data_IF_395487375646
#
_entry.id   IF_395487375646
#
_cell.length_a   1.000
_cell.length_b   1.000
_cell.length_c   1.000
_cell.angle_alpha   90.00
_cell.angle_beta   90.00
_cell.angle_gamma   90.00
#
_symmetry.space_group_name_H-M   'P 1'
#
loop_
_entity.id
_entity.type
_entity.pdbx_description
1 polymer ?
#
# COMPACT_ATOMS: atom_id res chain seq x y z
N UNK A 1 -16.38 30.26 -3.18
CA UNK A 1 -15.81 28.73 -2.88
C UNK A 1 -14.98 28.79 -0.84
N UNK A 2 -14.90 30.31 -0.60
CA UNK A 2 -14.07 30.59 0.46
C UNK A 2 -13.85 30.27 1.82
N UNK A 3 -15.20 29.59 1.96
CA UNK A 3 -16.01 29.47 2.86
C UNK A 3 -15.80 27.82 3.42
N UNK A 4 -15.24 27.19 2.90
CA UNK A 4 -15.05 25.53 2.71
C UNK A 4 -13.60 25.02 3.15
N UNK A 5 -12.65 26.20 2.77
CA UNK A 5 -10.94 25.82 3.04
C UNK A 5 -10.38 26.17 4.31
N UNK A 6 -9.47 25.49 4.29
CA UNK A 6 -8.92 24.78 5.70
C UNK A 6 -7.63 26.09 5.62
N UNK A 7 -7.02 26.92 6.93
CA UNK A 7 -5.60 27.15 7.16
C UNK A 7 -4.78 26.38 6.48
N UNK A 8 -4.68 24.94 5.69
CA UNK A 8 -3.53 24.16 5.29
C UNK A 8 -3.73 24.52 3.78
N UNK A 9 -4.89 24.35 3.12
CA UNK A 9 -5.19 24.51 1.77
C UNK A 9 -5.10 25.59 1.52
N UNK A 10 -5.62 26.94 1.62
CA UNK A 10 -5.48 28.04 1.65
C UNK A 10 -3.87 28.06 1.48
N UNK A 11 -2.66 27.77 2.58
CA UNK A 11 -1.78 27.85 2.33
C UNK A 11 -0.42 27.33 0.96
N UNK A 12 -1.27 26.20 1.00
CA UNK A 12 -0.53 25.06 -0.35
C UNK A 12 -0.74 25.74 -1.17
N UNK A 13 -2.19 26.18 -1.65
CA UNK A 13 -2.49 27.28 -2.81
C UNK A 13 -1.85 28.78 -3.06
N UNK A 14 -1.16 29.28 -1.84
CA UNK A 14 -0.25 30.06 -1.70
C UNK A 14 1.11 29.59 -1.79
N UNK A 15 1.48 28.18 -2.27
CA UNK A 15 3.15 27.80 -2.41
C UNK A 15 3.30 27.45 -1.12
N UNK A 16 3.11 27.79 0.15
CA UNK A 16 3.48 27.88 1.72
C UNK A 16 3.35 26.30 2.29
N UNK A 17 4.13 25.89 2.50
CA UNK A 17 4.16 24.18 2.90
C UNK A 17 4.22 24.41 4.79
N UNK A 18 2.60 23.50 4.75
CA UNK A 18 2.36 23.10 6.53
C UNK A 18 2.90 21.77 6.65
N UNK A 19 4.11 21.37 7.53
CA UNK A 19 4.26 20.11 7.93
C UNK A 19 2.36 19.03 8.25
N UNK A 20 2.95 18.19 7.92
CA UNK A 20 1.59 17.52 8.45
C UNK A 20 1.57 15.74 8.06
N UNK A 21 1.71 14.55 9.14
CA UNK A 21 1.42 13.23 9.22
C UNK A 21 0.01 12.59 9.37
N UNK A 22 -0.98 13.08 9.62
CA UNK A 22 -1.92 12.65 9.60
C UNK A 22 -3.15 13.01 8.79
N UNK A 23 -2.91 14.17 8.30
CA UNK A 23 -3.79 14.82 6.67
C UNK A 23 -3.40 14.04 6.22
N UNK A 24 -4.57 13.51 5.08
CA UNK A 24 -4.73 12.82 3.41
C UNK A 24 -5.99 13.70 3.03
N UNK A 25 -6.19 15.14 1.65
CA UNK A 25 -7.15 15.55 1.37
C UNK A 25 -7.97 14.27 1.16
N UNK A 26 -9.14 14.94 1.25
CA UNK A 26 -10.43 14.17 1.15
C UNK A 26 -11.02 13.07 1.81
N UNK A 27 -9.68 12.14 2.74
CA UNK A 27 -9.96 10.84 2.90
C UNK A 27 -9.81 10.96 4.79
N UNK A 28 -8.55 12.04 5.42
CA UNK A 28 -8.89 12.38 6.50
C UNK A 28 -8.25 13.53 7.34
N UNK A 29 -8.85 13.91 7.55
CA UNK A 29 -8.59 16.03 8.37
C UNK A 29 -9.49 15.67 9.97
N UNK A 30 -8.66 14.73 10.55
CA UNK A 30 -9.25 14.67 12.13
C UNK A 30 -8.18 15.63 13.18
N UNK A 31 -6.83 16.50 12.32
CA UNK A 31 -5.92 16.97 13.40
C UNK A 31 -5.13 16.44 14.64
N UNK A 32 -5.09 15.11 14.67
CA UNK A 32 -5.05 14.54 15.09
C UNK A 32 -3.44 14.61 15.71
N UNK A 33 -2.16 14.44 14.56
CA UNK A 33 -0.83 14.55 15.09
C UNK A 33 -0.21 16.00 15.41
N UNK A 34 -1.04 16.81 15.13
CA UNK A 34 -0.60 18.10 15.50
C UNK A 34 0.62 18.89 15.01
N UNK A 35 1.41 18.18 13.75
CA UNK A 35 2.34 18.89 13.22
C UNK A 35 2.00 20.00 12.46
N UNK A 36 0.67 20.30 12.08
CA UNK A 36 0.59 21.55 11.07
C UNK A 36 -0.23 22.92 11.84
N UNK A 37 0.30 22.81 13.37
CA UNK A 37 0.05 23.75 14.19
C UNK A 37 0.54 25.37 13.69
N UNK A 38 0.21 26.38 13.43
CA UNK A 38 0.45 27.70 12.88
C UNK A 38 -0.15 28.60 14.42
N UNK A 39 0.46 29.72 13.85
CA UNK A 39 -0.38 30.90 15.07
C UNK A 39 -0.65 31.81 14.32
N UNK A 40 -1.92 32.41 14.87
CA UNK A 40 -3.14 32.86 14.05
C UNK A 40 -3.19 34.44 14.84
N UNK A 41 -3.27 35.72 14.25
CA UNK A 41 -3.35 36.91 15.02
C UNK A 41 -4.69 36.90 15.90
N UNK A 42 -4.72 37.23 17.19
CA UNK A 42 -5.70 37.66 17.87
C UNK A 42 -6.23 36.20 18.28
N UNK A 43 -5.51 34.94 18.23
CA UNK A 43 -6.19 33.78 18.51
C UNK A 43 -5.17 33.33 20.49
N UNK A 44 -6.29 32.89 21.33
CA UNK A 44 -5.73 32.69 22.75
C UNK A 44 -4.05 31.48 22.04
N UNK A 45 -3.85 30.72 21.54
CA UNK A 45 -3.51 29.44 21.40
C UNK A 45 -2.84 28.67 19.56
N UNK A 46 -1.96 28.43 19.51
CA UNK A 46 -1.74 27.81 18.25
C UNK A 46 -3.04 26.55 17.89
N UNK A 47 -3.72 27.08 16.50
CA UNK A 47 -4.55 26.15 16.10
C UNK A 47 -4.01 25.41 15.06
N UNK A 48 -4.31 24.30 14.68
CA UNK A 48 -4.03 22.88 13.89
C UNK A 48 -4.73 23.49 12.34
N UNK A 49 -3.53 24.00 11.24
CA UNK A 49 -4.18 24.67 10.23
C UNK A 49 -4.95 23.67 9.06
N UNK A 50 -5.16 21.87 9.06
CA UNK A 50 -5.61 21.01 8.51
C UNK A 50 -7.12 21.09 8.86
N UNK A 51 -7.76 21.76 9.86
CA UNK A 51 -9.06 21.30 10.56
C UNK A 51 -9.65 23.09 10.93
N UNK A 52 -8.45 23.95 10.91
CA UNK A 52 -9.06 25.46 11.26
C UNK A 52 -9.72 25.85 10.06
N UNK A 53 -10.67 26.23 9.76
CA UNK A 53 -11.46 27.35 8.74
C UNK A 53 -10.65 28.24 8.53
N UNK A 54 -10.71 28.80 7.35
CA UNK A 54 -10.50 30.33 6.84
C UNK A 54 -11.31 31.43 7.02
N UNK A 55 -11.12 32.73 7.47
CA UNK A 55 -11.81 33.72 7.40
C UNK A 55 -11.28 34.90 6.66
N UNK A 56 -12.21 35.90 6.24
CA UNK A 56 -11.74 37.02 5.73
C UNK A 56 -10.77 38.08 6.38
N UNK A 57 -9.64 38.58 5.92
CA UNK A 57 -8.66 39.35 7.38
C UNK A 57 -7.76 38.50 8.36
N UNK A 58 -8.17 37.32 8.00
CA UNK A 58 -7.00 36.15 8.63
C UNK A 58 -5.47 36.44 8.89
N UNK A 59 -4.94 36.41 9.71
CA UNK A 59 -3.29 37.30 9.67
C UNK A 59 -2.63 35.42 10.27
N UNK A 60 -2.06 34.91 9.20
CA UNK A 60 -1.73 33.30 9.90
C UNK A 60 0.01 33.52 9.74
N UNK A 61 0.65 33.11 11.09
CA UNK A 61 2.27 32.88 10.92
C UNK A 61 2.53 31.29 10.98
N UNK A 62 3.07 30.98 9.82
CA UNK A 62 3.62 29.36 9.68
C UNK A 62 4.77 28.69 10.29
N UNK A 63 5.68 29.79 10.67
CA UNK A 63 6.94 29.86 10.80
C UNK A 63 7.38 30.25 12.11
N UNK A 64 7.15 31.14 13.21
CA UNK A 64 7.32 31.44 14.33
C UNK A 64 8.47 30.74 15.57
N UNK A 65 8.77 31.53 16.21
CA UNK A 65 9.65 30.17 17.14
C UNK A 65 9.11 29.50 18.14
N UNK A 66 7.24 29.92 18.30
CA UNK A 66 6.51 29.32 19.36
C UNK A 66 5.89 28.19 18.40
N UNK A 67 5.53 28.25 16.90
CA UNK A 67 5.32 27.03 16.10
C UNK A 67 6.46 25.96 16.23
N UNK A 68 7.82 26.59 15.53
CA UNK A 68 8.57 25.36 15.62
C UNK A 68 8.74 24.92 16.52
N UNK A 69 8.64 25.23 18.21
CA UNK A 69 8.92 24.99 19.27
C UNK A 69 7.94 24.12 19.64
N UNK A 70 6.36 24.31 18.87
CA UNK A 70 5.43 23.40 19.42
C UNK A 70 5.82 22.10 18.42
N UNK A 71 6.10 22.27 17.28
CA UNK A 71 5.90 21.62 16.29
C UNK A 71 7.36 20.29 16.78
N UNK A 72 8.52 21.22 17.03
CA UNK A 72 9.62 20.07 17.55
C UNK A 72 9.28 19.08 18.86
N UNK A 73 8.67 19.77 19.64
CA UNK A 73 8.01 18.95 20.87
C UNK A 73 7.15 18.00 20.53
N UNK A 74 6.08 18.07 19.59
CA UNK A 74 5.48 17.25 19.21
C UNK A 74 5.92 15.94 18.47
N UNK A 75 7.14 16.20 17.90
CA UNK A 75 8.01 15.24 17.02
C UNK A 75 8.61 14.03 18.44
N UNK A 76 9.43 15.02 19.15
CA UNK A 76 10.27 14.37 20.39
C UNK A 76 8.52 13.44 20.95
N UNK A 77 7.32 14.11 21.41
CA UNK A 77 6.53 13.03 22.22
C UNK A 77 5.81 11.75 21.15
N UNK A 78 6.03 12.01 19.45
CA UNK A 78 5.38 11.15 19.01
C UNK A 78 7.02 9.78 19.01
N UNK A 79 7.84 10.40 19.03
CA UNK A 79 9.54 9.41 19.08
C UNK A 79 9.71 8.73 20.27
N UNK A 80 8.56 9.68 21.89
CA UNK A 80 8.80 8.57 22.69
C UNK A 80 8.51 7.48 22.95
N UNK A 81 6.89 7.04 21.91
CA UNK A 81 6.69 5.86 22.08
C UNK A 81 6.61 4.93 20.25
N UNK A 82 7.52 5.39 19.76
CA UNK A 82 7.94 4.99 18.37
C UNK A 82 8.96 4.14 18.51
N UNK A 83 8.87 2.64 17.77
CA UNK A 83 10.12 1.96 17.47
C UNK A 83 10.83 2.75 16.93
N UNK A 84 12.53 3.55 17.15
CA UNK A 84 13.61 4.01 16.90
C UNK A 84 14.38 3.52 15.95
N UNK A 85 14.55 2.27 15.74
CA UNK A 85 15.43 1.54 14.45
C UNK A 85 15.07 1.54 13.34
N UNK A 86 15.27 2.80 12.81
CA UNK A 86 15.13 3.43 11.53
C UNK A 86 16.21 2.62 10.74
N UNK A 87 17.46 2.05 11.07
CA UNK A 87 18.41 1.37 9.78
C UNK A 87 18.17 0.33 9.55
N UNK A 88 17.07 -0.53 10.39
CA UNK A 88 16.33 -1.68 10.11
C UNK A 88 14.71 -1.60 9.59
N UNK A 89 14.51 -0.47 9.87
CA UNK A 89 13.11 -0.04 9.07
C UNK A 89 13.05 -0.19 7.28
N UNK A 90 12.02 -1.16 7.02
CA UNK A 90 11.53 -1.22 5.38
C UNK A 90 11.09 0.25 5.12
N UNK A 91 10.66 1.10 5.95
CA UNK A 91 10.74 2.48 5.30
C UNK A 91 11.56 3.65 5.70
N UNK A 92 12.93 3.18 5.76
CA UNK A 92 14.05 3.91 5.93
C UNK A 92 14.25 4.73 4.76
N UNK A 93 14.30 6.11 4.73
CA UNK A 93 14.72 6.93 3.51
C UNK A 93 13.30 7.53 2.72
N UNK A 94 12.12 6.91 3.25
CA UNK A 94 10.86 7.13 2.83
C UNK A 94 9.41 7.51 3.97
N UNK A 95 10.16 7.07 5.16
CA UNK A 95 9.13 7.64 5.96
C UNK A 95 9.17 9.20 6.45
N UNK A 96 7.78 9.44 6.65
CA UNK A 96 7.27 10.65 6.70
C UNK A 96 8.17 11.33 7.75
N UNK A 97 7.94 10.74 8.65
CA UNK A 97 8.39 11.02 10.46
C UNK A 97 9.72 11.14 10.22
N UNK A 98 10.34 10.03 9.70
CA UNK A 98 11.84 10.33 9.69
C UNK A 98 12.53 11.76 9.44
N UNK A 99 11.96 11.99 7.83
CA UNK A 99 11.93 13.07 7.47
C UNK A 99 11.92 14.34 7.95
N UNK A 100 10.48 14.22 8.90
CA UNK A 100 10.06 15.94 9.69
C UNK A 100 11.06 15.76 10.72
N UNK A 101 11.61 14.83 11.30
CA UNK A 101 12.60 14.86 11.96
C UNK A 101 14.31 15.27 11.86
N UNK A 102 14.32 15.17 10.74
CA UNK A 102 15.37 15.70 10.21
C UNK A 102 15.39 17.08 9.85
N UNK A 103 13.87 17.66 8.71
CA UNK A 103 14.16 18.94 8.91
C UNK A 103 13.87 19.93 9.67
N UNK A 104 13.29 19.20 10.72
CA UNK A 104 13.37 20.54 12.29
C UNK A 104 14.55 20.27 13.29
N UNK A 105 15.31 19.24 13.14
CA UNK A 105 16.69 19.35 13.93
C UNK A 105 16.56 18.86 14.92
N UNK A 106 15.92 17.54 15.66
CA UNK A 106 15.78 16.26 16.39
C UNK A 106 16.98 15.95 16.75
N UNK A 107 17.78 16.39 17.68
CA UNK A 107 19.15 16.06 18.40
C UNK A 107 19.18 15.11 19.61
N UNK A 108 18.39 15.28 20.41
CA UNK A 108 17.68 14.65 21.08
C UNK A 108 16.32 13.61 20.88
N UNK A 109 16.35 12.37 20.72
CA UNK A 109 15.46 11.43 20.59
C UNK A 109 14.75 10.88 21.98
N UNK A 110 15.53 10.90 23.10
CA UNK A 110 15.26 10.05 24.09
C UNK A 110 14.80 11.71 25.40
N UNK A 111 14.62 12.77 24.79
CA UNK A 111 14.32 13.61 25.77
C UNK A 111 12.86 13.52 26.88
N UNK A 112 11.93 12.72 26.13
CA UNK A 112 10.78 12.23 26.33
C UNK A 112 11.11 10.93 26.84
N UNK A 113 11.58 10.20 27.75
CA UNK A 113 11.74 9.30 28.43
C UNK A 113 10.70 8.38 29.19
N UNK A 114 9.62 7.02 28.39
CA UNK A 114 8.56 7.01 29.36
C UNK A 114 8.04 5.19 28.96
N UNK A 115 7.24 4.60 29.62
CA UNK A 115 6.84 3.38 29.29
C UNK A 115 5.92 3.40 27.95
N UNK A 116 7.01 2.71 26.86
CA UNK A 116 6.51 2.51 25.67
C UNK A 116 5.70 1.14 25.53
N UNK A 117 4.20 1.40 24.79
CA UNK A 117 3.43 0.22 25.04
C UNK A 117 4.46 -1.09 24.15
N UNK A 118 4.04 -1.25 24.61
CA UNK A 118 3.94 -2.89 23.69
C UNK A 118 3.78 -3.25 22.39
N UNK A 119 4.20 -2.85 21.36
CA UNK A 119 3.09 -3.07 19.94
C UNK A 119 3.08 -3.89 19.61
N UNK A 120 1.56 -4.43 19.62
CA UNK A 120 1.05 -6.04 18.98
C UNK A 120 1.83 -5.63 17.22
N UNK A 121 2.46 -6.85 17.08
CA UNK A 121 2.66 -6.90 15.74
C UNK A 121 1.39 -8.20 15.18
N UNK A 122 0.89 -8.02 13.92
CA UNK A 122 0.34 -8.79 13.05
C UNK A 122 0.95 -9.31 11.66
N UNK A 123 1.12 -10.61 11.78
CA UNK A 123 1.92 -11.42 10.27
C UNK A 123 1.07 -11.89 9.90
N UNK A 124 -0.18 -12.04 10.19
CA UNK A 124 -1.46 -12.83 9.63
C UNK A 124 -1.67 -13.46 8.17
N UNK A 125 -1.38 -12.11 7.41
CA UNK A 125 -1.66 -12.17 5.94
C UNK A 125 -0.46 -11.83 5.54
N UNK A 126 -0.87 -12.43 4.13
CA UNK A 126 0.05 -12.65 3.04
C UNK A 126 0.22 -11.57 2.45
N UNK A 127 -0.07 -10.30 2.30
CA UNK A 127 -0.13 -9.60 1.59
C UNK A 127 0.51 -8.21 2.33
N UNK A 128 0.65 -8.29 3.84
CA UNK A 128 1.05 -7.14 4.43
C UNK A 128 1.24 -7.44 6.11
N UNK A 129 2.26 -7.01 6.85
CA UNK A 129 2.61 -7.02 8.02
C UNK A 129 2.63 -5.62 8.71
N UNK A 130 1.90 -5.86 10.13
CA UNK A 130 1.21 -4.83 10.87
C UNK A 130 2.67 -5.15 12.34
N UNK A 131 3.21 -3.68 12.72
CA UNK A 131 4.16 -3.29 13.80
C UNK A 131 3.19 -1.95 14.32
N UNK A 132 2.56 -2.29 15.75
CA UNK A 132 1.96 -1.06 15.98
C UNK A 132 3.10 -0.22 16.79
N UNK A 133 4.76 -0.60 17.22
CA UNK A 133 5.36 -0.08 17.62
C UNK A 133 6.03 1.07 17.03
N UNK A 134 6.22 1.05 15.50
CA UNK A 134 5.63 1.85 14.69
C UNK A 134 4.83 2.73 14.44
N UNK A 135 3.62 2.45 14.89
CA UNK A 135 2.70 3.10 15.00
C UNK A 135 2.48 4.60 15.53
N UNK A 136 2.14 5.76 14.70
CA UNK A 136 1.76 6.78 15.53
C UNK A 136 0.49 7.48 15.52
N UNK A 137 -0.45 6.69 15.60
CA UNK A 137 -2.24 6.82 15.65
C UNK A 137 -2.66 7.99 15.04
N UNK A 138 -2.15 7.90 13.37
CA UNK A 138 -2.86 9.16 12.58
C UNK A 138 -3.83 8.58 12.11
N UNK A 139 -4.24 7.49 11.92
CA UNK A 139 -5.64 7.44 11.66
C UNK A 139 -5.59 7.07 10.15
N UNK A 140 -4.63 7.64 9.20
CA UNK A 140 -4.40 7.44 7.89
C UNK A 140 -5.34 6.02 7.23
N UNK A 141 -4.81 5.21 7.58
CA UNK A 141 -5.26 3.81 7.27
C UNK A 141 -6.39 3.45 7.66
N UNK A 142 -6.96 3.55 8.65
CA UNK A 142 -8.46 3.19 9.23
C UNK A 142 -9.20 4.17 8.25
N UNK A 143 -8.97 5.23 7.95
CA UNK A 143 -9.66 6.39 6.68
C UNK A 143 -9.27 5.75 5.78
N UNK A 144 -8.56 5.12 5.22
CA UNK A 144 -8.02 4.47 3.65
C UNK A 144 -9.06 3.65 3.93
N UNK A 145 -9.23 2.52 4.62
CA UNK A 145 -9.99 1.32 4.56
C UNK A 145 -11.45 1.38 4.24
N UNK A 146 -11.91 2.79 5.17
CA UNK A 146 -13.33 2.90 5.09
C UNK A 146 -13.63 3.63 3.80
N UNK A 147 -13.09 4.53 3.24
CA UNK A 147 -13.11 4.93 1.69
C UNK A 147 -13.21 3.51 0.85
N UNK A 148 -12.47 2.77 0.83
CA UNK A 148 -12.57 1.30 0.26
C UNK A 148 -13.93 0.61 0.92
N UNK A 149 -14.51 1.19 1.20
CA UNK A 149 -16.19 0.13 1.82
C UNK A 149 -15.59 -0.78 2.46
N UNK A 150 -14.76 -0.90 3.07
CA UNK A 150 -13.94 -2.41 3.66
C UNK A 150 -14.03 -2.22 5.18
N UNK A 151 -13.58 -1.40 5.66
CA UNK A 151 -13.55 -0.50 7.10
C UNK A 151 -13.39 -1.28 8.44
N UNK A 152 -12.29 -2.49 7.98
CA UNK A 152 -12.00 -3.85 9.07
C UNK A 152 -10.74 -3.47 9.75
N UNK A 153 -10.22 -2.38 9.64
CA UNK A 153 -9.31 -1.75 10.44
C UNK A 153 -9.91 -0.40 11.51
N UNK A 154 -9.77 -0.83 12.22
CA UNK A 154 -10.13 0.79 13.67
C UNK A 154 -9.48 0.86 14.47
N UNK A 155 -9.52 1.82 15.48
CA UNK A 155 -8.77 2.18 16.77
C UNK A 155 -9.22 1.09 17.92
N UNK A 156 -8.56 0.56 18.40
CA UNK A 156 -9.00 -0.79 19.77
C UNK A 156 -8.64 0.36 20.54
N UNK A 157 -9.39 -0.03 22.32
CA UNK A 157 -8.87 0.58 23.52
C UNK A 157 -8.72 2.01 23.21
N UNK A 158 -8.09 2.51 24.35
CA UNK A 158 -8.79 4.18 24.51
C UNK A 158 -7.18 4.63 25.27
N UNK A 159 -6.70 6.07 25.27
CA UNK A 159 -5.78 6.29 26.00
C UNK A 159 -4.42 6.14 25.71
N UNK A 160 -3.90 5.77 26.57
CA UNK A 160 -2.20 5.63 26.07
C UNK A 160 -2.14 4.02 25.29
N UNK A 161 -3.04 3.23 25.96
CA UNK A 161 -3.48 1.52 25.10
C UNK A 161 -3.66 1.98 24.01
N UNK A 162 -4.35 2.67 23.06
CA UNK A 162 -4.87 2.73 22.18
C UNK A 162 -3.95 2.23 20.81
N UNK A 163 -4.42 1.30 20.53
CA UNK A 163 -3.77 0.36 19.20
C UNK A 163 -4.74 0.59 17.68
N UNK A 164 -3.95 0.54 16.76
CA UNK A 164 -4.88 0.32 15.33
C UNK A 164 -4.94 -1.74 15.29
N UNK A 165 -5.62 -1.64 15.23
CA UNK A 165 -6.21 -3.31 14.89
C UNK A 165 -7.46 -3.90 13.66
N UNK A 166 -7.94 -4.54 13.95
CA UNK A 166 -9.63 -5.46 13.48
C UNK A 166 -9.91 -5.15 14.90
N UNK A 167 -10.99 -5.35 14.96
CA UNK A 167 -12.53 -5.52 15.89
C UNK A 167 -12.32 -6.50 16.95
N UNK A 168 -12.09 -6.53 18.13
CA UNK A 168 -12.23 -7.75 19.39
C UNK A 168 -10.37 -8.28 19.07
N UNK A 169 -9.36 -7.36 18.72
CA UNK A 169 -8.03 -7.71 19.04
C UNK A 169 -8.34 -8.85 17.55
N UNK A 170 -8.91 -9.45 16.91
CA UNK A 170 -8.78 -10.07 15.37
C UNK A 170 -7.88 -10.08 14.56
N UNK A 171 -6.56 -10.83 14.34
CA UNK A 171 -5.82 -10.90 13.13
C UNK A 171 -6.29 -10.53 11.92
N UNK A 172 -5.82 -9.89 10.85
CA UNK A 172 -6.29 -9.39 9.69
C UNK A 172 -6.56 -10.46 8.72
N UNK A 173 -6.07 -11.62 8.93
CA UNK A 173 -6.07 -12.91 8.10
C UNK A 173 -7.56 -13.36 8.38
N UNK A 174 -8.23 -13.06 9.70
CA UNK A 174 -10.14 -13.78 10.20
C UNK A 174 -11.31 -12.59 9.59
N UNK A 175 -11.02 -11.73 9.07
CA UNK A 175 -11.45 -10.65 8.89
C UNK A 175 -11.81 -10.19 7.65
N UNK A 176 -12.88 -9.44 6.67
CA UNK A 176 -13.47 -9.42 5.52
C UNK A 176 -12.01 -8.55 4.64
N UNK A 177 -11.04 -8.46 5.05
CA UNK A 177 -9.67 -7.81 4.56
C UNK A 177 -9.78 -8.51 2.86
N UNK A 178 -9.91 -7.20 2.13
CA UNK A 178 -9.53 -7.57 0.78
C UNK A 178 -8.45 -7.29 0.23
N UNK A 179 -6.90 -7.20 0.72
CA UNK A 179 -5.95 -7.07 0.48
C UNK A 179 -5.57 -6.20 -0.85
N UNK A 180 -6.14 -5.08 -0.40
CA UNK A 180 -6.13 -3.70 -1.57
C UNK A 180 -4.82 -3.57 -1.39
N UNK A 181 -4.41 -3.54 -0.01
CA UNK A 181 -3.13 -2.24 0.23
C UNK A 181 -3.34 -0.65 0.49
N UNK A 182 -4.44 -0.40 0.37
CA UNK A 182 -4.39 1.14 0.58
C UNK A 182 -3.88 1.38 1.99
N UNK A 183 -4.11 0.79 2.90
CA UNK A 183 -4.02 0.92 4.17
C UNK A 183 -2.20 1.13 4.10
N UNK A 184 -1.06 0.30 3.72
CA UNK A 184 -0.05 0.61 3.28
C UNK A 184 0.22 1.73 2.73
N UNK A 185 -0.48 1.91 1.62
CA UNK A 185 -0.20 3.83 0.98
C UNK A 185 -0.30 4.82 1.93
N UNK A 186 -1.33 4.75 2.14
CA UNK A 186 -1.62 5.82 3.32
C UNK A 186 -0.80 5.30 4.82
N UNK A 187 -0.40 4.98 5.31
CA UNK A 187 0.76 5.05 6.61
C UNK A 187 1.68 5.62 6.47
N UNK A 188 2.13 6.93 6.81
CA UNK A 188 3.03 7.97 6.90
C UNK A 188 4.72 6.97 7.65
N UNK A 189 4.51 6.04 8.20
CA UNK A 189 5.83 5.51 8.90
C UNK A 189 6.19 3.92 8.77
N UNK A 190 6.74 3.23 9.12
CA UNK A 190 6.85 1.55 8.80
C UNK A 190 5.85 0.74 9.43
N UNK A 191 4.67 1.77 10.19
CA UNK A 191 3.60 0.44 10.73
C UNK A 191 2.93 -0.19 10.04
N UNK A 192 2.80 -0.01 8.76
CA UNK A 192 2.27 -0.92 7.40
C UNK A 192 2.93 -0.97 6.59
N UNK A 193 3.49 -2.38 6.58
CA UNK A 193 4.36 -2.65 5.59
C UNK A 193 3.46 -3.84 4.25
N UNK A 194 4.14 -4.05 2.93
CA UNK A 194 4.12 -4.93 2.26
C UNK A 194 4.77 -6.23 2.77
N UNK A 195 4.34 -7.38 2.30
CA UNK A 195 5.08 -8.54 2.98
C UNK A 195 6.33 -8.84 1.98
N UNK A 196 7.25 -8.76 2.65
CA UNK A 196 8.94 -8.60 1.90
C UNK A 196 9.21 -10.32 1.43
N UNK A 197 8.63 -11.03 0.17
CA UNK A 197 9.75 -11.87 -0.55
C UNK A 197 10.44 -11.94 -1.31
N UNK A 198 11.64 -10.76 -1.51
CA UNK A 198 12.77 -10.82 -2.03
C UNK A 198 13.66 -12.02 -1.89
N UNK A 199 13.82 -12.26 -0.27
CA UNK A 199 14.94 -12.66 0.06
C UNK A 199 14.67 -14.46 -0.37
N UNK A 200 13.16 -15.03 -0.76
CA UNK A 200 12.75 -16.44 -1.59
C UNK A 200 13.15 -16.14 -2.35
N UNK A 201 13.39 -15.17 -3.21
CA UNK A 201 13.52 -15.21 -4.96
C UNK A 201 15.09 -15.14 -5.04
N UNK A 202 15.47 -14.33 -4.14
CA UNK A 202 16.91 -14.16 -4.26
C UNK A 202 17.50 -16.06 -3.62
N UNK A 203 17.20 -16.63 -3.07
CA UNK A 203 17.76 -18.05 -3.06
C UNK A 203 17.16 -18.57 -4.24
N UNK A 204 15.95 -18.80 -4.76
CA UNK A 204 15.62 -18.96 -6.53
C UNK A 204 16.76 -19.15 -6.87
N UNK A 205 17.15 -17.79 -7.30
CA UNK A 205 18.29 -17.69 -8.00
C UNK A 205 19.31 -18.30 -8.18
N UNK A 206 19.94 -18.29 -6.46
CA UNK A 206 20.87 -18.93 -6.46
C UNK A 206 20.92 -20.44 -6.43
N UNK A 207 19.85 -21.17 -6.44
CA UNK A 207 19.27 -22.93 -6.30
C UNK A 207 19.63 -23.26 -8.20
N UNK A 208 21.15 -23.82 -8.29
CA UNK A 208 21.55 -24.39 -9.31
C UNK A 208 20.34 -25.42 -9.52
N UNK A 209 19.42 -26.20 -9.34
CA UNK A 209 18.02 -27.00 -9.80
C UNK A 209 17.05 -26.01 -9.76
N UNK A 210 17.12 -25.12 -9.97
CA UNK A 210 15.51 -24.20 -9.78
C UNK A 210 16.30 -23.24 -11.15
N UNK A 211 14.60 -23.24 -12.26
CA UNK A 211 14.66 -22.68 -13.38
C UNK A 211 14.00 -21.04 -13.22
N UNK A 212 14.34 -19.72 -12.85
CA UNK A 212 13.47 -19.21 -12.46
C UNK A 212 13.09 -17.89 -13.49
N UNK A 213 11.71 -18.16 -13.59
CA UNK A 213 10.74 -17.12 -15.06
C UNK A 213 10.24 -15.92 -14.32
N UNK A 214 10.44 -14.71 -14.33
CA UNK A 214 9.62 -13.61 -14.18
C UNK A 214 9.01 -13.09 -15.10
N UNK A 215 7.51 -12.58 -14.90
CA UNK A 215 6.56 -11.82 -15.41
C UNK A 215 6.67 -10.79 -14.31
N UNK A 216 6.36 -9.58 -15.36
CA UNK A 216 6.04 -7.91 -15.13
C UNK A 216 5.04 -7.47 -15.73
N UNK A 217 4.46 -7.00 -14.93
CA UNK A 217 2.86 -6.29 -15.33
C UNK A 217 2.99 -4.95 -16.04
N UNK A 218 2.14 -4.80 -16.51
CA UNK A 218 2.76 -3.46 -17.76
C UNK A 218 2.45 -1.89 -16.94
N UNK A 219 2.23 -1.60 -15.89
CA UNK A 219 2.80 -0.55 -14.97
C UNK A 219 3.94 -0.22 -14.09
N UNK A 220 4.81 -1.61 -14.23
CA UNK A 220 5.73 -1.37 -13.62
C UNK A 220 7.14 -0.88 -14.90
N UNK A 221 6.92 -0.94 -15.61
CA UNK A 221 7.80 -0.63 -16.98
C UNK A 221 7.61 0.99 -16.71
N UNK A 222 6.14 1.26 -16.36
CA UNK A 222 5.97 2.80 -16.61
C UNK A 222 6.23 3.83 -15.35
N UNK A 223 6.58 3.05 -13.93
CA UNK A 223 6.54 3.84 -12.54
C UNK A 223 8.05 3.45 -12.35
N UNK A 224 8.93 2.50 -12.80
CA UNK A 224 10.22 2.04 -12.19
C UNK A 224 11.48 3.27 -13.10
N UNK A 225 11.22 3.71 -13.81
CA UNK A 225 11.75 4.48 -13.88
C UNK A 225 12.13 6.13 -13.49
N UNK A 226 10.75 6.18 -12.46
CA UNK A 226 10.87 7.08 -10.78
C UNK A 226 11.64 6.66 -9.72
N UNK A 227 12.25 5.64 -9.55
CA UNK A 227 13.10 5.13 -8.92
C UNK A 227 14.77 5.55 -8.56
N UNK A 228 14.58 5.88 -10.05
CA UNK A 228 16.31 6.14 -11.08
C UNK A 228 16.29 7.46 -11.49
N UNK A 229 15.38 8.31 -11.05
CA UNK A 229 15.15 9.84 -11.38
C UNK A 229 15.32 10.42 -12.58
N UNK A 230 14.27 9.60 -13.43
CA UNK A 230 13.94 9.81 -14.64
C UNK A 230 12.38 10.63 -14.59
N UNK A 231 12.09 10.78 -15.41
CA UNK A 231 10.31 12.02 -16.01
C UNK A 231 9.61 10.72 -15.30
N UNK A 232 8.35 11.33 -14.63
CA UNK A 232 7.06 10.60 -14.21
C UNK A 232 6.51 9.99 -15.59
N UNK A 233 6.96 8.46 -15.83
CA UNK A 233 5.57 7.93 -16.91
C UNK A 233 6.47 7.44 -17.97
N UNK A 234 7.74 7.26 -17.81
CA UNK A 234 9.25 7.00 -18.47
C UNK A 234 8.75 5.84 -19.10
N UNK A 235 8.62 4.96 -19.89
CA UNK A 235 8.61 4.02 -20.31
C UNK A 235 10.30 3.29 -20.30
N UNK A 236 10.41 2.11 -19.29
CA UNK A 236 11.69 1.87 -18.82
C UNK A 236 11.70 0.25 -19.47
N UNK A 237 10.76 -0.40 -20.25
CA UNK A 237 10.81 -2.03 -21.18
C UNK A 237 11.72 -2.17 -20.90
N UNK A 238 12.50 -2.17 -22.21
CA UNK A 238 13.70 -2.60 -22.55
C UNK A 238 15.05 -2.73 -21.42
N UNK A 239 14.95 -1.42 -20.00
CA UNK A 239 15.98 -1.51 -19.25
C UNK A 239 15.79 -2.46 -18.21
N UNK A 240 14.57 -2.31 -17.94
CA UNK A 240 13.90 -3.44 -17.13
C UNK A 240 13.71 -4.70 -17.07
N UNK A 241 13.92 -5.31 -17.96
CA UNK A 241 14.38 -6.68 -19.09
C UNK A 241 15.92 -6.52 -18.69
N UNK A 242 16.51 -5.69 -19.64
CA UNK A 242 17.77 -6.06 -19.18
C UNK A 242 17.93 -6.07 -17.17
N UNK A 243 17.63 -5.32 -16.67
CA UNK A 243 17.91 -5.60 -15.24
C UNK A 243 17.72 -6.90 -14.77
N UNK A 244 16.29 -6.94 -15.19
CA UNK A 244 15.98 -8.64 -14.41
C UNK A 244 16.74 -9.75 -15.20
N UNK A 245 17.55 -9.89 -16.14
CA UNK A 245 18.30 -10.87 -16.71
C UNK A 245 19.82 -10.56 -16.15
N UNK A 246 19.62 -9.32 -15.46
CA UNK A 246 21.39 -9.22 -14.47
C UNK A 246 21.01 -10.04 -13.66
N UNK A 247 20.10 -9.92 -13.04
CA UNK A 247 19.59 -10.10 -11.15
C UNK A 247 19.68 -11.22 -11.03
N UNK A 248 19.71 -12.36 -12.61
CA UNK A 248 19.94 -14.07 -12.53
C UNK A 248 18.76 -14.49 -13.03
N UNK A 249 17.44 -13.73 -13.00
CA UNK A 249 15.98 -14.38 -14.19
C UNK A 249 16.53 -15.00 -15.51
N UNK A 250 16.70 -16.79 -15.42
CA UNK A 250 16.47 -17.34 -16.57
C UNK A 250 15.86 -16.86 -18.04
N UNK A 251 14.63 -16.84 -17.49
CA UNK A 251 13.10 -15.73 -18.54
C UNK A 251 12.71 -14.67 -18.05
N UNK A 252 12.68 -13.89 -18.94
CA UNK A 252 11.73 -12.86 -18.06
C UNK A 252 10.06 -12.68 -19.41
N UNK A 253 9.15 -12.93 -19.07
CA UNK A 253 8.13 -12.32 -19.63
C UNK A 253 7.30 -11.34 -19.26
N UNK A 254 6.54 -10.73 -20.33
CA UNK A 254 5.37 -9.69 -20.62
C UNK A 254 4.56 -10.54 -19.85
N UNK A 255 3.47 -10.18 -18.70
CA UNK A 255 1.91 -10.18 -18.52
C UNK A 255 1.19 -9.68 -19.31
N UNK A 256 1.58 -9.28 -20.32
CA UNK A 256 0.28 -8.48 -21.15
C UNK A 256 0.31 -9.48 -22.20
N UNK A 257 1.27 -10.52 -22.37
CA UNK A 257 0.82 -11.84 -23.58
C UNK A 257 -0.51 -13.29 -22.38
N UNK A 258 -0.68 -12.82 -21.16
CA UNK A 258 -1.46 -13.51 -20.32
C UNK A 258 -2.67 -12.75 -20.81
N UNK A 259 -2.43 -11.15 -20.57
CA UNK A 259 -3.75 -10.45 -20.97
C UNK A 259 -4.55 -10.65 -21.96
N UNK A 260 -3.65 -10.79 -23.46
CA UNK A 260 -4.53 -10.83 -24.02
C UNK A 260 -5.18 -11.87 -24.58
N UNK A 261 -4.12 -13.01 -24.31
CA UNK A 261 -5.18 -14.48 -23.68
C UNK A 261 -6.41 -14.08 -22.73
N UNK A 262 -6.43 -13.59 -22.22
CA UNK A 262 -7.67 -13.36 -20.96
C UNK A 262 -8.70 -12.94 -22.01
N UNK A 263 -8.48 -11.56 -22.56
CA UNK A 263 -9.09 -10.91 -23.72
C UNK A 263 -10.39 -12.05 -24.58
N UNK A 264 -9.24 -13.01 -25.08
CA UNK A 264 -9.85 -14.12 -25.90
C UNK A 264 -11.03 -15.03 -25.23
N UNK A 265 -10.21 -15.58 -24.53
CA UNK A 265 -11.24 -16.84 -23.46
C UNK A 265 -12.34 -15.55 -22.62
N UNK A 266 -12.66 -14.46 -22.03
CA UNK A 266 -13.39 -14.14 -21.79
C UNK A 266 -14.52 -13.17 -23.19
N UNK A 267 -14.36 -12.84 -24.13
CA UNK A 267 -14.78 -12.63 -25.12
C UNK A 267 -15.53 -13.88 -25.55
N UNK A 268 -15.07 -15.02 -25.83
CA UNK A 268 -15.32 -16.56 -25.51
C UNK A 268 -16.40 -16.98 -24.62
N UNK A 269 -16.51 -16.55 -23.28
CA UNK A 269 -16.81 -16.56 -22.31
C UNK A 269 -18.14 -15.55 -22.48
N UNK A 270 -18.69 -14.41 -22.83
CA UNK A 270 -19.10 -13.77 -22.48
C UNK A 270 -20.38 -13.87 -23.97
N UNK A 271 -19.65 -14.33 -25.62
CA UNK A 271 -20.45 -14.76 -26.49
C UNK A 271 -21.46 -15.85 -25.89
N UNK A 272 -20.44 -16.92 -24.97
CA UNK A 272 -21.13 -17.98 -25.00
C UNK A 272 -22.56 -17.85 -23.99
N UNK A 273 -22.58 -16.90 -23.11
CA UNK A 273 -23.81 -16.31 -21.97
C UNK A 273 -24.77 -15.66 -23.01
N UNK A 274 -24.06 -14.91 -23.69
CA UNK A 274 -25.70 -14.03 -24.81
C UNK A 274 -25.92 -15.05 -25.30
N UNK A 275 -25.24 -16.27 -25.92
CA UNK A 275 -26.08 -17.44 -26.84
C UNK A 275 -26.78 -18.10 -26.25
N UNK A 276 -26.39 -18.75 -24.78
CA UNK A 276 -26.89 -20.05 -24.48
C UNK A 276 -27.74 -19.52 -23.16
N UNK A 277 -27.92 -18.01 -22.58
CA UNK A 277 -28.67 -17.65 -21.54
C UNK A 277 -27.79 -17.85 -20.02
N UNK A 278 -26.75 -17.41 -20.47
CA UNK A 278 -25.75 -17.55 -18.98
C UNK A 278 -25.84 -16.21 -18.33
N UNK A 279 -25.44 -16.01 -17.37
CA UNK A 279 -25.52 -14.78 -16.34
C UNK A 279 -24.63 -13.68 -16.33
N UNK A 280 -25.63 -11.87 -16.92
CA UNK A 280 -25.20 -11.02 -17.03
C UNK A 280 -25.44 -10.02 -16.00
N UNK A 281 -25.08 -8.82 -16.14
CA UNK A 281 -23.46 -8.38 -17.01
C UNK A 281 -22.45 -9.44 -16.79
N UNK A 282 -21.18 -10.02 -17.53
CA UNK A 282 -20.42 -10.35 -17.11
C UNK A 282 -19.36 -9.31 -16.71
N UNK A 283 -18.55 -9.89 -15.16
CA UNK A 283 -17.65 -8.96 -14.75
C UNK A 283 -16.37 -9.83 -14.25
N UNK A 284 -15.17 -9.04 -15.19
CA UNK A 284 -13.72 -9.27 -14.91
C UNK A 284 -13.15 -9.87 -13.83
N UNK A 285 -12.35 -11.07 -13.52
CA UNK A 285 -12.04 -11.18 -12.40
C UNK A 285 -10.91 -11.24 -12.18
N UNK A 286 -9.93 -10.35 -13.54
CA UNK A 286 -8.32 -10.00 -12.99
C UNK A 286 -7.91 -9.34 -12.01
N UNK A 287 -8.27 -8.86 -11.09
CA UNK A 287 -8.49 -8.24 -9.65
C UNK A 287 -8.48 -8.79 -8.59
N UNK A 288 -8.16 -9.41 -7.85
CA UNK A 288 -7.89 -10.24 -6.74
C UNK A 288 -8.39 -9.54 -5.38
N UNK A 289 -8.41 -8.44 -5.33
CA UNK A 289 -8.88 -7.27 -4.61
C UNK A 289 -10.57 -6.98 -5.05
N UNK A 290 -10.87 -7.11 -5.71
CA UNK A 290 -12.05 -6.58 -6.16
C UNK A 290 -12.80 -8.44 -6.40
N UNK A 291 -12.31 -9.12 -6.53
CA UNK A 291 -13.04 -10.84 -6.53
C UNK A 291 -13.15 -10.99 -4.94
N UNK A 292 -11.94 -10.65 -4.19
CA UNK A 292 -12.15 -10.75 -2.61
C UNK A 292 -13.35 -10.33 -2.07
N UNK A 293 -13.31 -8.75 -2.63
CA UNK A 293 -14.46 -7.72 -2.07
C UNK A 293 -16.05 -8.10 -2.57
N UNK A 294 -15.95 -8.71 -3.65
CA UNK A 294 -17.32 -9.71 -3.94
C UNK A 294 -18.02 -10.76 -2.96
N UNK A 295 -16.77 -11.67 -3.59
CA UNK A 295 -17.29 -12.91 -2.07
C UNK A 295 -17.43 -12.56 -0.60
N UNK A 296 -17.06 -11.40 -0.50
CA UNK A 296 -17.26 -11.30 1.77
C UNK A 296 -18.51 -10.41 1.20
N UNK A 297 -18.74 -9.40 0.51
CA UNK A 297 -20.17 -8.21 0.42
C UNK A 297 -21.22 -8.33 -0.24
N UNK A 298 -20.47 -9.46 -1.27
CA UNK A 298 -21.85 -9.30 -2.78
C UNK A 298 -21.82 -10.38 -2.98
N UNK A 299 -22.13 -12.00 -2.54
CA UNK A 299 -22.00 -13.02 -2.85
C UNK A 299 -22.75 -13.70 -3.87
N UNK A 300 -24.07 -12.80 -3.83
CA UNK A 300 -24.94 -12.98 -5.00
C UNK A 300 -24.54 -12.44 -6.67
N UNK A 301 -23.04 -11.74 -6.62
CA UNK A 301 -22.45 -11.46 -7.77
C UNK A 301 -21.69 -12.01 -8.03
N UNK A 302 -21.54 -13.43 -7.48
CA UNK A 302 -20.20 -14.16 -8.10
C UNK A 302 -20.66 -14.90 -9.04
N UNK A 303 -21.30 -15.32 -9.73
CA UNK A 303 -22.31 -15.62 -10.70
C UNK A 303 -22.09 -14.59 -12.02
N UNK A 304 -22.08 -13.66 -11.69
CA UNK A 304 -21.42 -12.70 -12.78
C UNK A 304 -20.00 -12.93 -12.66
N UNK A 305 -19.01 -13.17 -11.93
CA UNK A 305 -17.57 -12.59 -12.40
C UNK A 305 -17.27 -13.64 -13.38
N UNK A 306 -16.47 -13.37 -14.30
CA UNK A 306 -15.83 -14.34 -14.81
C UNK A 306 -15.23 -15.25 -14.46
N UNK A 307 -14.89 -16.61 -15.46
CA UNK A 307 -14.87 -18.00 -15.16
C UNK A 307 -13.26 -18.02 -15.25
N UNK A 308 -12.77 -16.61 -16.01
CA UNK A 308 -11.26 -16.99 -16.63
C UNK A 308 -9.90 -16.30 -15.43
N UNK A 309 -9.14 -17.06 -15.49
CA UNK A 309 -7.99 -16.70 -14.63
C UNK A 309 -7.27 -15.50 -14.88
N UNK A 310 -7.07 -14.54 -14.10
CA UNK A 310 -6.09 -13.57 -14.24
C UNK A 310 -4.82 -13.66 -15.11
N UNK A 311 -4.33 -12.49 -16.05
CA UNK A 311 -3.67 -12.15 -16.85
C UNK A 311 -2.02 -12.82 -15.75
N UNK A 312 -1.44 -12.79 -14.83
CA UNK A 312 -1.07 -13.30 -13.90
C UNK A 312 -1.11 -14.91 -13.60
N UNK A 313 -2.22 -15.12 -13.64
CA UNK A 313 -2.24 -16.83 -13.38
C UNK A 313 -2.59 -17.93 -14.96
N UNK A 314 -3.10 -16.78 -15.78
CA UNK A 314 -3.29 -17.43 -17.40
C UNK A 314 -1.70 -17.53 -17.67
N UNK A 315 -0.76 -16.33 -17.11
CA UNK A 315 0.90 -16.38 -17.49
C UNK A 315 1.64 -17.82 -16.67
N UNK A 316 1.44 -17.48 -15.56
CA UNK A 316 1.55 -18.85 -14.45
C UNK A 316 1.81 -20.10 -14.76
N UNK A 317 0.07 -20.33 -15.70
CA UNK A 317 -0.37 -21.93 -15.93
C UNK A 317 0.36 -21.97 -16.96
N UNK A 318 1.18 -21.36 -18.34
CA UNK A 318 1.12 -21.28 -19.23
C UNK A 318 3.21 -21.69 -19.19
N UNK A 319 3.17 -20.62 -18.10
CA UNK A 319 4.72 -20.75 -17.73
C UNK A 319 4.80 -22.77 -17.38
N UNK A 320 3.97 -23.04 -16.73
CA UNK A 320 4.19 -24.37 -15.43
C UNK A 320 3.65 -25.53 -16.64
N UNK A 321 2.86 -25.15 -17.69
CA UNK A 321 2.72 -26.83 -18.81
C UNK A 321 2.91 -26.29 -20.06
N UNK A 322 2.51 -25.29 -21.28
CA UNK A 322 3.00 -25.37 -22.32
C UNK A 322 4.52 -25.30 -22.53
N UNK A 323 4.82 -23.91 -22.05
CA UNK A 323 6.17 -23.60 -22.07
C UNK A 323 7.34 -24.59 -21.52
N UNK A 324 7.03 -24.94 -20.66
CA UNK A 324 7.41 -26.91 -19.62
C UNK A 324 7.60 -27.64 -20.46
N UNK A 325 6.58 -27.59 -21.21
CA UNK A 325 6.54 -28.79 -22.17
C UNK A 325 7.69 -28.72 -23.62
N UNK A 326 7.39 -27.48 -24.10
CA UNK A 326 7.80 -27.43 -25.29
C UNK A 326 9.28 -27.05 -24.94
N UNK A 327 9.50 -26.36 -24.01
CA UNK A 327 11.34 -26.28 -23.74
C UNK A 327 12.31 -27.42 -23.05
N UNK A 328 11.02 -28.71 -22.82
CA UNK A 328 11.51 -30.24 -22.10
C UNK A 328 11.63 -29.90 -20.68
N UNK A 329 11.52 -29.06 -20.13
CA UNK A 329 11.50 -28.52 -18.76
C UNK A 329 10.66 -29.26 -17.90
N UNK A 330 10.82 -29.49 -16.85
CA UNK A 330 10.27 -30.67 -15.58
C UNK A 330 9.59 -29.18 -15.13
N UNK A 331 8.28 -29.01 -14.91
CA UNK A 331 7.36 -28.06 -13.99
C UNK A 331 8.20 -27.60 -12.64
N UNK A 332 8.13 -28.95 -11.98
CA UNK A 332 8.53 -28.71 -10.23
C UNK A 332 9.80 -27.68 -10.63
N UNK A 333 11.03 -27.83 -11.37
CA UNK A 333 11.49 -26.91 -11.10
C UNK A 333 11.57 -25.57 -11.54
N UNK A 334 10.49 -25.23 -11.81
CA UNK A 334 10.23 -23.69 -12.28
C UNK A 334 9.80 -23.20 -11.14
N UNK A 335 10.40 -22.05 -10.58
CA UNK A 335 10.07 -21.21 -9.87
C UNK A 335 9.08 -19.96 -11.06
N UNK A 336 8.17 -19.55 -10.73
CA UNK A 336 7.27 -18.71 -11.55
C UNK A 336 7.38 -17.40 -10.60
N UNK A 337 7.77 -16.39 -11.15
CA UNK A 337 8.05 -15.00 -9.88
C UNK A 337 7.47 -13.68 -10.79
N UNK A 338 6.46 -13.41 -10.06
CA UNK A 338 5.44 -11.96 -10.94
C UNK A 338 6.30 -10.94 -9.89
N UNK A 339 6.71 -9.87 -10.54
CA UNK A 339 6.60 -8.51 -10.51
C UNK A 339 5.61 -7.56 -10.83
N UNK A 340 5.23 -7.20 -9.49
CA UNK A 340 3.51 -6.92 -9.70
C UNK A 340 3.16 -5.54 -8.43
N UNK A 341 2.71 -4.26 -9.00
CA UNK A 341 2.42 -3.35 -8.36
C UNK A 341 1.29 -3.41 -6.88
N UNK A 342 0.39 -4.83 -7.57
CA UNK A 342 -0.45 -5.27 -6.60
C UNK A 342 -0.67 -6.29 -5.26
N UNK A 343 -0.44 -5.57 -4.34
CA UNK A 343 -0.19 -6.68 -2.87
C UNK A 343 -1.12 -7.49 -3.03
N UNK A 344 -2.74 -7.69 -3.51
CA UNK A 344 -3.64 -8.59 -3.53
C UNK A 344 -2.98 -9.90 -5.02
N UNK A 345 -2.11 -9.72 -5.22
CA UNK A 345 -1.75 -11.01 -6.30
C UNK A 345 -1.23 -12.07 -5.29
N UNK A 346 -0.25 -11.62 -4.07
CA UNK A 346 0.54 -12.42 -2.76
C UNK A 346 -0.93 -13.51 -2.53
N UNK A 347 -2.00 -12.63 -2.12
CA UNK A 347 -3.60 -13.41 -1.84
C UNK A 347 -3.73 -14.47 -3.35
N UNK A 348 -3.40 -13.94 -4.13
CA UNK A 348 -4.41 -14.65 -5.77
C UNK A 348 -3.36 -16.08 -5.56
N UNK A 349 -2.15 -16.39 -5.71
CA UNK A 349 -1.14 -16.57 -6.12
C UNK A 349 -1.18 -18.34 -5.13
N UNK A 350 -1.68 -18.04 -3.67
CA UNK A 350 -2.44 -19.35 -2.76
C UNK A 350 -3.37 -19.47 -2.89
N UNK A 351 -4.03 -18.75 -4.04
CA UNK A 351 -5.50 -19.38 -3.59
C UNK A 351 -5.64 -20.77 -4.72
N UNK A 352 -5.98 -21.89 -3.52
CA UNK A 352 -6.14 -23.09 -3.97
C UNK A 352 -7.42 -23.41 -4.47
N UNK A 353 -7.76 -23.05 -5.60
CA UNK A 353 -9.68 -22.83 -5.87
C UNK A 353 -8.71 -23.47 -7.76
N UNK A 354 -9.55 -24.78 -7.61
CA UNK A 354 -9.20 -25.60 -8.84
C UNK A 354 -7.76 -25.05 -10.08
N UNK A 355 -7.58 -26.72 -10.37
CA UNK A 355 -6.54 -26.17 -11.66
C UNK A 355 -5.62 -25.30 -11.38
N UNK A 356 -4.77 -25.23 -10.19
CA UNK A 356 -3.67 -24.18 -9.96
C UNK A 356 -2.62 -25.15 -10.72
N UNK A 357 -1.66 -24.16 -11.47
CA UNK A 357 -0.55 -25.28 -12.47
C UNK A 357 0.77 -25.27 -11.38
N UNK A 358 0.59 -25.67 -10.21
CA UNK A 358 1.60 -25.46 -9.14
C UNK A 358 2.09 -24.37 -8.35
#
# INVERSE_FOLDING_TARGET
>A
TLFRSTILEAAREAGIDIPTLCFLKDINQIGACRMCMVEVKGARSLVAACVYPVNEGMEVFTNTPKVQKSRKMTLELLLSVHDRKCLSCKRSGTCELQKLCNDMGIDDENRFEGAVPAGKKDYSTLHLERDNAKCILCRRCVAACQQQHVAVIGANNRGFDTEIGCAFEQPLSHVACVSCGQCINACPTGALTEKDNTQDVIDAINDPDKIVIVQTAPAVRAALGEEFGMPIGTNVEGKMVAALRRLGFDKVFDTDFGADMTIMEEATEFIDRVKNGGKLPIITSCSPGWVKFCEHYYPNLTENLSSCKSPQQMTGALIKTWYAEKEGIDPEKIVSVSVMPCVAKKFEILRNDENAAG
#
